data_IF_343446731627
#
_entry.id   IF_343446731627
#
_cell.length_a   1.000
_cell.length_b   1.000
_cell.length_c   1.000
_cell.angle_alpha   90.00
_cell.angle_beta   90.00
_cell.angle_gamma   90.00
#
_symmetry.space_group_name_H-M   'P 1'
#
loop_
_entity.id
_entity.type
_entity.pdbx_description
1 polymer ?
#
# COMPACT_ATOMS: atom_id res chain seq x y z
N UNK A 1 -17.61 21.40 -2.09
CA UNK A 1 -16.98 20.79 -3.40
C UNK A 1 -17.62 19.20 -2.58
N UNK A 2 -17.33 18.56 -1.68
CA UNK A 2 -18.12 16.79 -1.89
C UNK A 2 -19.62 17.06 -2.01
N UNK A 3 -20.22 18.30 -1.32
CA UNK A 3 -21.68 18.58 -1.33
C UNK A 3 -22.35 18.37 -2.87
N UNK A 4 -21.65 19.03 -3.77
CA UNK A 4 -21.60 19.24 -5.47
C UNK A 4 -21.43 18.07 -5.84
N UNK A 5 -20.36 17.24 -5.62
CA UNK A 5 -20.15 15.72 -5.88
C UNK A 5 -21.29 14.89 -5.33
N UNK A 6 -21.89 15.01 -4.13
CA UNK A 6 -23.30 14.33 -3.60
C UNK A 6 -24.22 14.68 -4.28
N UNK A 7 -24.86 15.93 -4.67
CA UNK A 7 -25.97 16.11 -5.68
C UNK A 7 -25.55 15.55 -6.97
N UNK A 8 -24.36 15.15 -7.75
CA UNK A 8 -24.91 14.21 -8.90
C UNK A 8 -24.74 13.15 -9.01
N UNK A 9 -25.29 12.50 -7.49
CA UNK A 9 -25.52 11.06 -7.54
C UNK A 9 -24.61 9.74 -8.22
N UNK A 10 -22.96 10.21 -8.17
CA UNK A 10 -22.33 9.58 -8.94
C UNK A 10 -21.87 8.07 -8.54
N UNK A 11 -22.27 7.15 -9.58
CA UNK A 11 -21.60 5.51 -9.55
C UNK A 11 -20.60 5.54 -8.65
N UNK A 12 -19.75 5.75 -9.49
CA UNK A 12 -17.52 6.03 -8.52
C UNK A 12 -17.13 7.32 -8.52
N UNK A 13 -16.72 7.61 -7.59
CA UNK A 13 -16.15 8.52 -7.43
C UNK A 13 -14.22 8.10 -6.86
N UNK A 14 -13.76 8.94 -8.01
CA UNK A 14 -12.46 7.97 -8.06
C UNK A 14 -11.63 9.65 -7.17
N UNK A 15 -10.57 9.64 -6.87
CA UNK A 15 -9.96 10.56 -5.91
C UNK A 15 -8.47 10.17 -6.16
N UNK A 16 -7.60 11.37 -6.46
CA UNK A 16 -6.45 11.30 -6.81
C UNK A 16 -6.02 12.30 -5.61
N UNK A 17 -5.02 12.38 -5.08
CA UNK A 17 -4.89 13.12 -3.43
C UNK A 17 -3.22 13.14 -2.65
N UNK A 18 -2.81 14.07 -2.13
CA UNK A 18 -1.55 13.94 -1.54
C UNK A 18 -2.11 13.71 0.27
N UNK A 19 -1.60 13.35 0.99
CA UNK A 19 -2.46 12.91 2.78
C UNK A 19 -2.99 13.68 3.00
N UNK A 20 -2.72 15.08 3.12
CA UNK A 20 -3.98 15.90 3.58
C UNK A 20 -5.26 16.13 3.42
N UNK A 21 -5.24 15.94 1.46
CA UNK A 21 -6.20 15.99 0.70
C UNK A 21 -6.98 14.70 1.28
N UNK A 22 -6.25 13.49 0.93
CA UNK A 22 -6.94 12.61 1.02
C UNK A 22 -7.50 12.18 2.56
N UNK A 23 -6.98 12.56 3.86
CA UNK A 23 -7.68 12.95 4.86
C UNK A 23 -8.95 13.71 4.66
N UNK A 24 -9.06 14.55 4.46
CA UNK A 24 -10.05 15.68 3.99
C UNK A 24 -11.19 15.57 3.45
N UNK A 25 -10.52 14.79 2.05
CA UNK A 25 -11.93 13.92 1.45
C UNK A 25 -12.45 13.35 2.00
N UNK A 26 -11.89 12.34 2.53
CA UNK A 26 -12.34 10.92 3.38
C UNK A 26 -12.85 11.52 4.35
N UNK A 27 -13.16 12.60 5.35
CA UNK A 27 -13.65 13.10 6.21
C UNK A 27 -15.02 13.82 5.45
N UNK A 28 -14.84 14.95 4.78
CA UNK A 28 -15.91 15.54 3.96
C UNK A 28 -16.57 14.63 3.18
N UNK A 29 -16.38 13.29 3.11
CA UNK A 29 -17.36 12.75 2.23
C UNK A 29 -17.89 11.54 3.32
N UNK A 30 -17.61 11.42 4.72
CA UNK A 30 -18.42 10.79 5.72
C UNK A 30 -19.38 11.53 6.01
N UNK A 31 -18.85 12.92 6.21
CA UNK A 31 -19.27 14.39 6.83
C UNK A 31 -20.94 14.72 6.16
N UNK A 32 -20.72 14.30 5.32
CA UNK A 32 -21.88 14.83 3.97
C UNK A 32 -22.68 13.85 3.32
N UNK A 33 -22.62 12.50 4.16
CA UNK A 33 -22.87 11.51 4.10
C UNK A 33 -22.84 10.45 2.21
N UNK A 34 -21.54 10.88 1.78
CA UNK A 34 -21.63 10.64 0.34
C UNK A 34 -21.52 8.84 0.32
N UNK A 35 -22.68 8.46 -1.10
CA UNK A 35 -22.75 6.72 -1.07
C UNK A 35 -22.49 6.24 -2.28
N UNK A 36 -21.65 6.66 -3.09
CA UNK A 36 -21.23 6.10 -4.51
C UNK A 36 -21.40 4.39 -4.47
N UNK A 37 -21.48 3.88 -5.58
CA UNK A 37 -21.34 2.55 -5.88
C UNK A 37 -19.64 2.03 -5.48
N UNK A 38 -18.94 2.61 -5.84
CA UNK A 38 -17.58 2.79 -5.48
C UNK A 38 -16.93 4.41 -5.22
N UNK A 39 -15.61 4.17 -4.40
CA UNK A 39 -15.42 4.89 -3.83
C UNK A 39 -13.55 4.95 -3.65
N UNK A 40 -13.00 5.71 -3.80
CA UNK A 40 -11.65 5.51 -3.65
C UNK A 40 -10.43 5.89 -4.89
N UNK A 41 -9.09 5.47 -5.23
CA UNK A 41 -8.45 5.96 -6.44
C UNK A 41 -7.00 5.94 -6.01
N UNK A 42 -6.31 6.55 -5.86
CA UNK A 42 -4.57 6.97 -5.60
C UNK A 42 -4.96 8.11 -5.08
N UNK A 43 -5.23 7.74 -3.47
CA UNK A 43 -5.03 8.31 -2.78
C UNK A 43 -3.89 7.93 -1.65
N UNK A 44 -2.97 9.22 -1.91
CA UNK A 44 -2.18 8.78 -1.37
C UNK A 44 -2.03 9.09 0.63
N UNK A 45 -1.38 8.26 1.37
CA UNK A 45 -1.36 8.41 2.61
C UNK A 45 -2.25 7.26 3.37
N UNK A 46 -3.66 6.55 3.01
CA UNK A 46 -4.06 5.34 3.44
C UNK A 46 -2.83 4.68 3.64
N UNK A 47 -1.60 4.21 3.10
CA UNK A 47 -1.08 3.65 3.69
C UNK A 47 0.50 3.85 4.78
N UNK A 48 -0.40 4.94 5.06
CA UNK A 48 0.90 5.34 6.98
C UNK A 48 -0.41 4.96 7.95
N UNK A 49 0.59 4.31 8.86
CA UNK A 49 0.11 4.51 10.69
C UNK A 49 -1.35 5.14 10.18
N UNK A 50 -0.42 6.63 10.86
CA UNK A 50 -0.98 7.86 10.93
C UNK A 50 -2.73 8.00 10.67
N UNK A 51 -2.83 7.73 9.12
CA UNK A 51 -4.14 7.92 8.85
C UNK A 51 -5.01 6.73 9.03
N UNK A 52 -4.47 5.90 8.84
CA UNK A 52 -4.99 4.17 8.91
C UNK A 52 -5.76 4.27 10.26
N UNK A 53 -5.24 4.70 11.34
CA UNK A 53 -5.53 5.29 12.66
C UNK A 53 -6.68 6.78 12.96
N UNK A 54 -5.81 7.53 12.58
CA UNK A 54 -6.91 8.53 12.19
C UNK A 54 -8.34 8.52 12.06
N UNK A 55 -8.25 7.68 10.47
CA UNK A 55 -9.57 7.81 9.84
C UNK A 55 -10.13 6.17 10.18
N UNK A 56 -9.81 5.04 10.74
CA UNK A 56 -10.41 3.92 11.18
C UNK A 56 -11.51 3.43 10.68
N UNK A 57 -12.64 3.04 11.47
CA UNK A 57 -13.72 2.53 10.34
C UNK A 57 -14.67 3.39 9.20
N UNK A 58 -13.84 4.78 9.44
CA UNK A 58 -14.16 5.90 7.87
C UNK A 58 -13.44 4.90 6.38
N UNK A 59 -12.48 4.42 6.66
CA UNK A 59 -11.51 4.08 5.93
C UNK A 59 -12.84 2.90 4.84
N UNK A 60 -13.68 1.82 5.92
CA UNK A 60 -14.58 0.30 5.14
C UNK A 60 -14.84 0.77 3.81
N UNK A 61 -14.57 0.04 2.44
CA UNK A 61 -14.93 0.19 1.81
C UNK A 61 -14.36 1.04 0.29
N UNK A 62 -13.84 2.18 1.47
CA UNK A 62 -12.53 2.53 -0.08
C UNK A 62 -11.49 1.69 -0.09
N UNK A 63 -11.68 1.51 -1.93
CA UNK A 63 -10.58 0.82 -3.02
C UNK A 63 -9.61 1.40 -3.26
N UNK A 64 -8.06 1.46 -2.88
CA UNK A 64 -7.38 2.40 -3.28
C UNK A 64 -5.84 0.99 -3.25
N UNK A 65 -4.48 1.65 -4.10
CA UNK A 65 -3.32 1.01 -3.85
C UNK A 65 -2.48 1.15 -2.79
N UNK A 66 -1.76 -0.49 -2.58
CA UNK A 66 -0.91 -0.50 -2.18
C UNK A 66 0.41 -1.15 -2.26
N UNK A 67 1.93 -1.19 -1.95
CA UNK A 67 2.73 -1.84 -2.07
C UNK A 67 2.78 -3.54 -1.83
N UNK A 68 2.10 -3.11 -0.17
CA UNK A 68 2.71 -4.40 0.93
C UNK A 68 1.51 -3.92 1.74
N UNK A 69 0.78 -5.35 2.45
CA UNK A 69 -0.10 -5.37 3.02
C UNK A 69 0.11 -6.64 3.92
N UNK A 70 -0.13 -6.82 5.25
CA UNK A 70 0.21 -7.92 6.19
C UNK A 70 -0.82 -9.28 5.62
N UNK A 71 -1.16 -9.58 4.75
CA UNK A 71 -1.89 -10.77 4.21
C UNK A 71 -1.36 -11.84 3.51
N UNK A 72 -1.83 -13.04 3.93
CA UNK A 72 -1.02 -14.28 4.18
C UNK A 72 -0.06 -14.46 2.65
N UNK A 73 -1.11 -14.20 1.34
CA UNK A 73 -0.81 -13.81 0.23
C UNK A 73 0.69 -13.30 -0.19
N UNK A 74 1.40 -12.63 0.84
CA UNK A 74 1.95 -11.74 0.62
C UNK A 74 3.69 -11.98 1.66
N UNK A 75 3.59 -12.85 2.17
CA UNK A 75 4.48 -13.08 3.12
C UNK A 75 5.55 -13.93 2.49
N UNK A 76 6.39 -12.78 1.72
CA UNK A 76 7.97 -12.51 0.99
C UNK A 76 8.78 -13.55 2.00
N UNK A 77 9.58 -13.95 1.72
CA UNK A 77 11.14 -14.54 2.34
C UNK A 77 11.56 -12.92 3.06
N UNK A 78 11.45 -13.39 4.18
CA UNK A 78 12.59 -11.90 5.20
C UNK A 78 11.90 -10.79 5.84
N UNK A 79 10.32 -10.63 5.07
CA UNK A 79 9.89 -9.64 5.42
C UNK A 79 9.29 -9.11 6.96
N UNK A 80 8.78 -10.53 7.54
CA UNK A 80 8.67 -10.67 9.00
C UNK A 80 9.77 -9.81 10.25
N UNK A 81 10.96 -10.86 9.49
CA UNK A 81 12.06 -10.16 9.91
C UNK A 81 12.39 -8.73 10.14
N UNK A 82 12.40 -8.48 9.23
CA UNK A 82 12.70 -6.87 8.32
C UNK A 82 11.59 -6.23 9.02
N UNK A 83 10.63 -6.50 9.23
CA UNK A 83 9.37 -5.26 9.94
C UNK A 83 9.73 -5.56 11.49
N UNK A 84 9.93 -6.74 12.05
CA UNK A 84 10.33 -6.98 13.63
C UNK A 84 11.54 -6.22 14.23
N UNK A 85 12.46 -5.96 12.98
CA UNK A 85 13.80 -4.62 13.20
C UNK A 85 13.19 -3.55 13.14
N UNK A 86 12.75 -3.22 12.15
CA UNK A 86 12.23 -1.87 11.87
C UNK A 86 11.30 -1.22 13.11
N UNK A 87 10.24 -1.91 13.44
CA UNK A 87 8.97 -1.50 14.46
C UNK A 87 9.82 -1.60 15.80
N UNK A 88 10.60 -2.12 16.01
CA UNK A 88 12.11 -2.19 17.28
C UNK A 88 12.44 -0.84 17.20
N UNK A 89 12.48 -0.24 16.34
CA UNK A 89 13.55 1.48 15.70
C UNK A 89 12.76 2.87 15.55
N UNK A 90 11.22 2.17 14.96
CA UNK A 90 10.30 3.37 14.37
C UNK A 90 9.78 3.82 15.38
N UNK A 91 9.85 4.30 16.72
CA UNK A 91 9.23 4.91 17.11
C UNK A 91 10.30 5.95 17.92
N UNK A 92 11.81 5.15 17.91
CA UNK A 92 12.61 6.43 18.56
C UNK A 92 13.02 6.82 17.68
N UNK A 93 13.08 6.71 16.17
CA UNK A 93 13.54 7.46 15.01
C UNK A 93 12.73 8.61 14.29
N UNK A 94 11.34 8.73 14.99
CA UNK A 94 10.30 9.56 14.75
C UNK A 94 10.12 8.93 13.52
N UNK A 95 9.83 7.45 12.74
CA UNK A 95 8.89 7.18 11.62
C UNK A 95 7.92 6.79 11.71
N UNK A 96 7.30 5.88 10.24
CA UNK A 96 6.27 5.43 10.54
C UNK A 96 6.12 3.92 11.67
N UNK A 97 5.30 4.03 12.47
CA UNK A 97 5.31 2.82 13.64
C UNK A 97 5.64 1.48 12.79
N UNK A 98 4.49 1.30 11.92
CA UNK A 98 3.96 -0.07 10.77
C UNK A 98 5.02 -0.26 10.09
N UNK A 99 5.92 0.70 9.15
CA UNK A 99 6.60 0.58 8.22
C UNK A 99 6.12 -0.18 6.94
N UNK A 100 4.56 -0.59 6.64
CA UNK A 100 4.20 -1.11 5.73
C UNK A 100 4.35 -0.71 4.48
N UNK A 101 4.37 0.51 4.05
CA UNK A 101 4.61 1.24 2.88
C UNK A 101 5.78 1.64 2.26
N UNK A 102 6.83 2.31 2.94
CA UNK A 102 7.84 3.16 1.92
C UNK A 102 9.26 1.74 2.41
N UNK A 103 9.45 1.75 3.67
CA UNK A 103 10.63 0.83 4.28
C UNK A 103 10.70 -0.82 3.24
N UNK A 104 9.95 -1.58 3.29
CA UNK A 104 9.99 -2.89 2.38
C UNK A 104 10.90 -2.59 0.94
N UNK A 105 10.37 -2.11 0.65
CA UNK A 105 10.74 -1.22 -0.59
C UNK A 105 12.05 -0.63 -0.85
N UNK A 106 12.16 0.43 0.09
CA UNK A 106 13.48 0.85 0.36
C UNK A 106 14.81 -0.04 0.44
N UNK A 107 14.62 -1.17 1.29
CA UNK A 107 15.45 -1.93 1.81
C UNK A 107 15.65 -2.63 0.84
N UNK A 108 14.96 -3.44 -0.29
CA UNK A 108 14.95 -4.36 -1.31
C UNK A 108 15.59 -3.30 -2.52
N UNK A 109 15.25 -2.08 -2.52
CA UNK A 109 16.09 -1.16 -3.50
C UNK A 109 17.92 -1.41 -3.28
N UNK A 110 18.00 -1.02 -1.69
CA UNK A 110 19.45 -1.67 -1.24
C UNK A 110 19.86 -3.29 -1.37
N UNK A 111 18.90 -3.80 -1.35
CA UNK A 111 19.34 -5.66 -1.74
C UNK A 111 19.82 -5.90 -3.21
N UNK A 112 19.36 -4.75 -4.34
CA UNK A 112 18.69 -4.91 -5.62
C UNK A 112 20.46 -4.07 -5.91
N UNK A 113 20.90 -3.00 -5.35
CA UNK A 113 22.38 -2.30 -5.18
C UNK A 113 23.17 -3.32 -4.91
N UNK A 114 23.63 -3.87 -3.73
CA UNK A 114 24.32 -5.01 -2.80
C UNK A 114 24.60 -5.62 -3.55
N UNK A 115 23.41 -6.48 -4.53
CA UNK A 115 23.74 -7.58 -5.05
C UNK A 115 24.38 -7.22 -6.14
N UNK A 116 24.25 -6.38 -7.03
CA UNK A 116 25.12 -6.20 -8.10
C UNK A 116 26.12 -5.54 -8.04
N UNK A 117 26.57 -5.04 -7.11
CA UNK A 117 27.89 -4.48 -6.65
C UNK A 117 28.61 -6.05 -6.15
N UNK A 118 28.28 -6.80 -5.80
CA UNK A 118 28.82 -7.48 -5.03
C UNK A 118 28.96 -9.00 -6.70
N UNK A 119 27.92 -8.38 -7.31
CA UNK A 119 28.08 -10.27 -8.33
C UNK A 119 29.19 -9.10 -9.94
N UNK A 120 29.54 -8.07 -10.01
CA UNK A 120 30.07 -7.24 -10.74
C UNK A 120 31.52 -7.16 -10.12
N UNK A 121 31.87 -7.06 -9.14
CA UNK A 121 32.80 -6.70 -8.44
C UNK A 121 33.24 -5.08 -8.27
N UNK A 122 32.30 -4.43 -8.84
CA UNK A 122 32.53 -3.24 -9.25
C UNK A 122 31.95 -1.52 -8.43
N UNK A 123 32.24 -1.23 -8.29
CA UNK A 123 31.38 0.63 -7.71
C UNK A 123 30.78 1.33 -9.27
N UNK A 124 31.39 1.12 -10.28
CA UNK A 124 31.49 1.63 -11.23
C UNK A 124 29.93 1.82 -12.03
N UNK A 125 29.37 2.91 -11.81
CA UNK A 125 27.93 3.33 -11.83
C UNK A 125 27.45 2.54 -13.44
N UNK A 126 28.28 2.51 -14.46
CA UNK A 126 27.99 2.22 -15.80
C UNK A 126 27.76 0.52 -15.92
N UNK A 127 28.69 -0.42 -15.08
CA UNK A 127 28.66 -1.18 -14.63
C UNK A 127 27.69 -2.08 -14.18
N UNK A 128 27.58 -1.64 -13.18
CA UNK A 128 26.64 -1.97 -12.04
C UNK A 128 25.31 -1.49 -12.64
N UNK A 129 24.89 -0.31 -13.23
CA UNK A 129 23.04 -0.08 -13.86
C UNK A 129 23.49 -1.50 -14.92
N UNK A 130 24.41 -1.65 -15.54
CA UNK A 130 23.69 -2.70 -16.92
C UNK A 130 23.69 -3.57 -16.47
N UNK A 131 24.33 -4.62 -15.66
CA UNK A 131 23.93 -5.77 -14.69
C UNK A 131 22.28 -5.73 -14.01
N UNK A 132 22.08 -4.17 -13.40
CA UNK A 132 20.82 -4.37 -12.59
C UNK A 132 19.97 -4.56 -14.04
N UNK A 133 19.64 -3.65 -14.92
CA UNK A 133 18.48 -3.81 -16.48
C UNK A 133 18.99 -5.49 -16.53
N UNK A 134 19.37 -6.21 -16.44
CA UNK A 134 19.55 -7.79 -16.58
C UNK A 134 19.32 -8.95 -16.16
N UNK A 135 19.55 -8.69 -14.82
CA UNK A 135 19.54 -9.39 -13.65
C UNK A 135 18.35 -9.91 -12.82
N UNK A 136 17.94 -10.78 -12.11
CA UNK A 136 17.13 -11.12 -11.52
C UNK A 136 17.48 -10.89 -9.94
N UNK A 137 16.70 -10.49 -8.72
CA UNK A 137 16.67 -10.12 -7.48
C UNK A 137 16.27 -10.90 -6.47
N UNK A 138 16.87 -11.32 -5.19
CA UNK A 138 16.09 -11.76 -4.76
C UNK A 138 16.02 -11.15 -3.56
N UNK A 139 14.81 -10.61 -3.19
CA UNK A 139 14.55 -9.11 -2.18
C UNK A 139 13.52 -9.88 -0.98
N UNK A 140 13.53 -8.75 -0.25
CA UNK A 140 12.16 -9.36 0.59
C UNK A 140 10.64 -9.15 0.04
N UNK A 141 10.49 -8.15 -1.06
CA UNK A 141 9.23 -8.25 -1.32
C UNK A 141 9.30 -9.26 -3.09
N UNK A 142 9.83 -9.98 -2.76
CA UNK A 142 10.09 -11.09 -3.91
C UNK A 142 11.21 -10.75 -4.89
N UNK A 143 10.93 -11.65 -5.75
CA UNK A 143 12.05 -11.52 -6.85
C UNK A 143 11.87 -10.46 -7.82
N UNK A 144 12.86 -9.36 -7.96
CA UNK A 144 12.69 -8.20 -8.58
C UNK A 144 13.41 -8.26 -9.67
N UNK A 145 12.96 -7.96 -10.95
CA UNK A 145 13.74 -7.78 -12.09
C UNK A 145 12.86 -6.76 -13.31
N UNK A 146 13.85 -6.38 -14.29
CA UNK A 146 13.03 -4.93 -14.75
C UNK A 146 12.85 -4.85 -16.22
N UNK A 147 12.34 -4.24 -17.05
CA UNK A 147 11.66 -4.22 -18.11
C UNK A 147 13.09 -3.36 -19.39
N UNK A 148 12.79 -3.58 -20.60
CA UNK A 148 13.13 -2.75 -21.77
C UNK A 148 13.68 -1.37 -20.74
N UNK A 149 12.21 -0.86 -20.73
CA UNK A 149 12.16 0.83 -20.11
C UNK A 149 12.04 1.24 -18.67
N UNK A 150 12.80 -0.22 -17.85
CA UNK A 150 13.90 0.64 -16.28
C UNK A 150 12.60 0.65 -15.19
N UNK A 151 11.58 -0.11 -15.49
CA UNK A 151 10.62 0.08 -14.88
C UNK A 151 10.25 -1.61 -14.83
N UNK A 152 9.53 -1.89 -13.36
CA UNK A 152 9.82 -3.36 -12.95
C UNK A 152 8.86 -4.44 -14.16
N UNK A 153 9.54 -5.48 -14.34
CA UNK A 153 9.17 -6.13 -15.51
C UNK A 153 7.33 -6.59 -15.31
N UNK A 154 7.14 -6.34 -13.60
CA UNK A 154 5.92 -7.46 -13.16
C UNK A 154 5.24 -6.36 -12.27
N UNK A 155 3.99 -5.47 -12.80
CA UNK A 155 3.91 -4.50 -11.57
C UNK A 155 3.49 -5.33 -10.46
N UNK A 156 3.64 -4.76 -9.49
CA UNK A 156 3.61 -4.65 -8.21
C UNK A 156 2.77 -3.59 -6.80
N UNK A 157 1.73 -2.83 -7.82
CA UNK A 157 0.71 -1.84 -7.44
C UNK A 157 -0.32 -3.02 -6.77
N UNK A 158 -0.62 -3.39 -5.85
CA UNK A 158 -1.81 -4.09 -5.23
C UNK A 158 -2.79 -3.29 -5.22
N UNK A 159 -4.26 -3.39 -5.75
CA UNK A 159 -5.26 -2.66 -5.84
C UNK A 159 -5.84 -3.56 -4.40
N UNK A 160 -6.18 -2.66 -3.13
CA UNK A 160 -6.43 -3.44 -1.92
C UNK A 160 -7.94 -2.21 -1.41
N UNK A 161 -8.96 -2.94 -1.01
CA UNK A 161 -10.02 -2.23 -0.28
C UNK A 161 -9.82 -2.43 1.16
N UNK A 162 -9.67 -1.89 2.33
CA UNK A 162 -10.71 -1.78 3.33
C UNK A 162 -11.44 -1.91 3.84
N UNK A 163 -10.85 -3.51 4.48
CA UNK A 163 -12.55 -3.88 5.10
C UNK A 163 -12.46 -4.47 6.52
N UNK A 164 -13.51 -4.59 7.37
CA UNK A 164 -13.57 -4.83 8.64
C UNK A 164 -12.61 -4.06 9.80
N UNK A 165 -12.44 -2.73 9.34
CA UNK A 165 -11.76 -2.24 10.24
C UNK A 165 -12.91 -1.39 11.60
N UNK A 166 -12.54 -1.94 12.79
CA UNK A 166 -13.27 -1.50 13.81
C UNK A 166 -13.23 -0.58 14.90
N UNK A 167 -11.82 -0.25 14.85
CA UNK A 167 -11.06 0.37 16.05
C UNK A 167 -10.46 1.59 15.16
N UNK A 168 -9.58 2.72 16.25
CA UNK A 168 -8.61 3.67 15.83
C UNK A 168 -7.39 2.69 15.96
N UNK A 169 -7.42 1.22 16.75
CA UNK A 169 -5.90 0.81 17.50
C UNK A 169 -4.96 0.71 16.10
N UNK A 170 -4.23 0.73 16.07
CA UNK A 170 -2.93 0.66 15.33
C UNK A 170 -2.75 -1.08 15.16
N UNK A 171 -2.79 -1.96 16.21
CA UNK A 171 -2.36 -3.19 16.08
C UNK A 171 -3.24 -3.95 15.04
N UNK A 172 -4.72 -3.46 14.88
CA UNK A 172 -5.32 -3.79 14.01
C UNK A 172 -5.22 -4.22 12.65
N UNK A 173 -4.23 -3.45 11.95
CA UNK A 173 -3.15 -2.99 10.70
C UNK A 173 -2.15 -3.75 11.07
N UNK A 174 -1.78 -4.40 12.11
CA UNK A 174 -0.61 -5.28 11.88
C UNK A 174 -0.98 -6.82 11.48
N UNK A 175 -1.89 -7.04 11.57
CA UNK A 175 -3.31 -8.41 11.40
C UNK A 175 -3.85 -8.42 9.81
N UNK A 176 -3.65 -9.93 9.50
CA UNK A 176 -4.62 -9.63 7.76
C UNK A 176 -5.89 -9.41 7.57
N UNK A 177 -6.73 -9.18 6.74
CA UNK A 177 -7.90 -8.94 6.25
C UNK A 177 -8.77 -7.26 6.69
N UNK A 178 -7.85 -6.32 6.87
CA UNK A 178 -8.25 -5.21 7.14
C UNK A 178 -7.52 -4.14 5.57
N UNK A 179 -7.24 -4.68 4.97
CA UNK A 179 -6.59 -4.41 3.60
C UNK A 179 -6.53 -5.44 2.63
N UNK A 180 -7.40 -5.71 2.05
CA UNK A 180 -8.01 -6.85 1.66
C UNK A 180 -7.51 -6.61 -0.57
N UNK A 181 -6.68 -7.75 -0.53
CA UNK A 181 -6.19 -7.21 -1.87
C UNK A 181 -7.30 -7.95 -2.93
N UNK A 182 -7.43 -6.72 -4.16
CA UNK A 182 -8.54 -7.10 -5.00
C UNK A 182 -8.05 -8.11 -6.15
N UNK A 183 -6.71 -7.03 -6.63
CA UNK A 183 -5.81 -7.51 -7.46
C UNK A 183 -4.72 -7.19 -7.28
N UNK A 184 -3.42 -7.75 -7.96
CA UNK A 184 -3.02 -8.72 -8.52
C UNK A 184 -4.04 -9.94 -8.40
N UNK A 185 -4.67 -11.09 -9.31
CA UNK A 185 -5.02 -12.36 -8.88
C UNK A 185 -3.72 -13.59 -7.81
N UNK A 186 -2.76 -13.33 -8.44
CA UNK A 186 -1.64 -14.21 -8.14
C UNK A 186 -1.30 -13.40 -6.18
N UNK A 187 -1.81 -12.65 -5.91
CA UNK A 187 -1.95 -11.75 -4.46
C UNK A 187 -3.44 -11.81 -3.77
N UNK A 188 -4.16 -11.89 -4.64
CA UNK A 188 -5.90 -11.87 -4.33
C UNK A 188 -5.89 -12.66 -2.66
N UNK A 189 -6.39 -11.54 -2.05
CA UNK A 189 -7.04 -12.23 -0.62
C UNK A 189 -8.34 -12.42 0.00
N UNK A 190 -9.49 -11.71 -0.83
CA UNK A 190 -10.21 -11.61 -0.80
C UNK A 190 -11.29 -10.80 -1.83
N UNK A 191 -12.76 -10.65 -1.82
CA UNK A 191 -13.25 -9.98 -2.67
C UNK A 191 -13.90 -8.96 -2.22
N UNK A 192 -14.09 -7.83 -3.30
CA UNK A 192 -14.36 -6.22 -3.36
C UNK A 192 -16.02 -6.58 -2.93
N UNK A 193 -16.28 -5.59 -2.09
CA UNK A 193 -17.69 -5.34 -1.04
C UNK A 193 -18.08 -4.68 -1.51
N UNK A 194 -19.17 -4.76 -2.03
CA UNK A 194 -20.05 -4.01 -3.27
C UNK A 194 -21.85 -3.59 -3.08
N UNK A 195 -22.19 -2.62 -2.99
CA UNK A 195 -21.55 -1.33 -3.46
C UNK A 195 -20.86 -0.98 -1.66
N UNK A 196 -20.37 0.02 -2.02
CA UNK A 196 -19.18 0.79 -1.68
C UNK A 196 -20.35 0.77 0.21
N UNK A 197 -21.55 1.07 0.20
CA UNK A 197 -22.39 1.06 1.22
C UNK A 197 -22.22 -0.13 1.87
N UNK A 198 -22.20 -1.04 1.49
CA UNK A 198 -22.14 -2.48 2.58
C UNK A 198 -21.10 -2.83 3.30
N UNK A 199 -19.77 -2.08 2.59
CA UNK A 199 -18.64 -2.35 3.73
C UNK A 199 -18.66 -1.75 5.26
N UNK A 200 -19.49 -0.38 5.21
CA UNK A 200 -19.42 0.39 6.11
C UNK A 200 -20.41 -0.31 7.44
N UNK A 201 -19.36 -0.36 8.33
CA UNK A 201 -20.08 -1.00 10.04
C UNK A 201 -21.03 0.50 10.09
N UNK A 202 -22.57 -0.21 10.45
CA UNK A 202 -22.89 0.62 11.19
C UNK A 202 -23.05 1.29 12.09
#
# INVERSE_FOLDING_TARGET
>A
MVRAIKALDPDIVAVYSYPPDTAGMVLAAHEVGLRPKMFGGGMVGLQFASLLTKLGPKLNGIVNYDFWVPEPTLRFPGIEDFLQRYQAKASSAGVDPLGHYLPPWAYAYLQVLGQAIEATKSLDQQIVADYIRKAEFDTIVGKVRFGSNGEWLQSRVLQVQFQGIETTDIEQFKQPGKRVVLYPEKFKSGTLIYPYSKAKIQ
#
